data_IF_606436990177
#
_entry.id   IF_606436990177
#
_cell.length_a   1.000
_cell.length_b   1.000
_cell.length_c   1.000
_cell.angle_alpha   90.00
_cell.angle_beta   90.00
_cell.angle_gamma   90.00
#
_symmetry.space_group_name_H-M   'P 1'
#
loop_
_entity.id
_entity.type
_entity.pdbx_description
1 polymer ?
#
# COMPACT_ATOMS: atom_id res chain seq x y z
N UNK A 1 0.18 -53.90 53.89
CA UNK A 1 -1.19 -53.96 54.16
C UNK A 1 -1.37 -51.90 53.49
N UNK A 2 -1.79 -52.12 52.10
CA UNK A 2 -1.91 -50.88 51.64
C UNK A 2 -3.31 -50.75 50.81
N UNK A 3 -4.24 -50.23 50.65
CA UNK A 3 -5.15 -50.61 50.04
C UNK A 3 -5.73 -50.12 48.20
N UNK A 4 -6.53 -50.70 47.78
CA UNK A 4 -7.05 -50.15 46.44
C UNK A 4 -8.09 -49.14 46.00
N UNK A 5 -7.79 -48.35 45.62
CA UNK A 5 -8.59 -47.05 45.04
C UNK A 5 -9.10 -47.70 43.76
N UNK A 6 -10.63 -47.09 43.79
CA UNK A 6 -11.24 -47.72 42.94
C UNK A 6 -11.50 -46.50 41.65
N UNK A 7 -11.97 -46.92 40.10
CA UNK A 7 -12.46 -45.99 39.21
C UNK A 7 -13.65 -45.74 39.15
N UNK A 8 -13.64 -44.22 39.00
CA UNK A 8 -15.13 -43.91 38.28
C UNK A 8 -15.14 -43.39 37.02
N UNK A 9 -15.76 -43.57 36.24
CA UNK A 9 -16.02 -42.98 35.06
C UNK A 9 -17.49 -42.19 35.09
N UNK A 10 -17.51 -41.16 34.44
CA UNK A 10 -18.76 -40.21 34.59
C UNK A 10 -18.42 -39.52 33.11
N UNK A 11 -19.69 -39.55 32.32
CA UNK A 11 -19.75 -39.41 31.33
C UNK A 11 -20.35 -37.92 30.97
N UNK A 12 -20.06 -36.74 30.32
CA UNK A 12 -20.51 -35.74 29.98
C UNK A 12 -20.98 -35.45 28.50
N UNK A 13 -22.39 -35.41 28.40
CA UNK A 13 -23.32 -35.49 26.79
C UNK A 13 -22.85 -34.07 26.26
N UNK A 14 -22.81 -34.39 24.70
CA UNK A 14 -23.26 -33.44 23.70
C UNK A 14 -24.66 -33.14 23.76
N UNK A 15 -24.51 -31.71 23.80
CA UNK A 15 -25.77 -30.59 23.29
C UNK A 15 -25.16 -29.76 22.36
N UNK A 16 -25.52 -30.01 21.19
CA UNK A 16 -25.13 -28.95 19.72
C UNK A 16 -26.50 -27.58 20.38
N UNK A 17 -26.14 -26.52 20.18
CA UNK A 17 -26.66 -25.40 20.19
C UNK A 17 -26.90 -24.85 19.08
N UNK A 18 -27.26 -24.47 18.00
CA UNK A 18 -27.71 -23.92 16.55
C UNK A 18 -27.53 -22.78 17.00
N UNK A 19 -26.50 -21.81 16.35
CA UNK A 19 -26.47 -20.47 16.33
C UNK A 19 -27.09 -19.93 14.99
N UNK A 20 -28.25 -19.46 15.37
CA UNK A 20 -29.00 -18.36 14.20
C UNK A 20 -28.11 -17.15 13.92
N UNK A 21 -27.02 -16.56 13.72
CA UNK A 21 -26.38 -15.37 13.69
C UNK A 21 -26.95 -14.36 12.19
N UNK A 22 -27.92 -13.70 12.80
CA UNK A 22 -28.27 -12.82 11.99
C UNK A 22 -27.35 -11.82 11.34
N UNK A 23 -27.30 -11.23 10.60
CA UNK A 23 -26.12 -10.59 9.66
C UNK A 23 -26.43 -8.79 10.49
N UNK A 24 -25.58 -8.41 11.38
CA UNK A 24 -25.40 -7.16 11.34
C UNK A 24 -24.12 -6.62 10.51
N UNK A 25 -24.52 -6.14 9.34
CA UNK A 25 -23.35 -5.49 8.70
C UNK A 25 -22.44 -4.84 9.80
N UNK A 26 -21.35 -4.89 10.25
CA UNK A 26 -20.22 -4.28 10.77
C UNK A 26 -19.62 -3.34 9.88
N UNK A 27 -19.84 -1.84 10.34
CA UNK A 27 -19.36 -0.56 10.15
C UNK A 27 -17.83 -1.39 10.08
N UNK A 28 -17.11 -1.92 9.29
CA UNK A 28 -15.77 -1.98 9.72
C UNK A 28 -14.67 -1.10 10.07
N UNK A 29 -14.49 -0.95 11.30
CA UNK A 29 -14.02 0.06 11.59
C UNK A 29 -12.05 0.45 10.78
N UNK A 30 -12.31 1.17 10.37
CA UNK A 30 -10.97 1.54 9.10
C UNK A 30 -9.95 1.66 9.96
N UNK A 31 -9.04 0.67 9.86
CA UNK A 31 -7.45 0.74 10.12
C UNK A 31 -7.30 2.02 10.22
N UNK A 32 -6.69 2.97 11.33
CA UNK A 32 -6.50 4.31 11.61
C UNK A 32 -4.54 4.27 10.44
N UNK A 33 -4.43 5.34 10.19
CA UNK A 33 -3.48 5.67 9.27
C UNK A 33 -2.24 5.18 10.50
N UNK A 34 -0.88 4.99 10.09
CA UNK A 34 0.43 4.20 10.43
C UNK A 34 1.60 5.05 10.57
N UNK A 35 2.44 5.72 11.15
CA UNK A 35 3.98 5.55 11.45
C UNK A 35 4.76 4.84 11.64
N UNK A 36 6.24 4.73 10.97
CA UNK A 36 7.28 4.08 11.86
C UNK A 36 8.54 4.97 11.89
N UNK A 37 9.40 5.35 12.75
CA UNK A 37 8.63 4.89 14.35
C UNK A 37 6.87 6.01 14.59
N UNK A 38 6.36 5.44 15.43
CA UNK A 38 4.66 5.40 15.88
C UNK A 38 5.07 6.81 16.36
N UNK A 39 3.66 7.78 16.16
CA UNK A 39 3.68 9.01 16.90
C UNK A 39 4.10 10.17 16.08
N UNK A 40 4.53 9.96 15.09
CA UNK A 40 5.20 11.01 13.85
C UNK A 40 3.83 11.66 13.08
N UNK A 41 3.90 13.28 13.43
CA UNK A 41 3.01 14.05 13.35
C UNK A 41 2.74 14.62 12.19
N UNK A 42 2.95 13.36 11.51
CA UNK A 42 2.20 13.13 9.72
C UNK A 42 1.60 12.01 9.47
N UNK A 43 0.56 12.40 8.69
CA UNK A 43 -0.62 11.39 8.03
C UNK A 43 -0.48 11.71 6.59
N UNK A 44 -0.62 10.47 6.24
CA UNK A 44 -0.92 10.00 4.48
C UNK A 44 -2.00 9.74 4.32
N UNK A 45 -2.82 10.47 3.09
CA UNK A 45 -4.36 9.97 2.48
C UNK A 45 -3.86 9.87 1.28
N UNK A 46 -4.67 9.43 0.93
CA UNK A 46 -5.11 9.13 -0.67
C UNK A 46 -6.33 9.48 -1.26
N UNK A 47 -6.53 10.55 -2.10
CA UNK A 47 -7.99 10.45 -2.29
C UNK A 47 -8.12 10.82 -3.83
N UNK A 48 -8.97 11.09 -4.36
CA UNK A 48 -9.49 11.14 -6.22
C UNK A 48 -10.72 10.25 -6.21
N UNK A 49 -10.44 10.27 -7.78
CA UNK A 49 -11.73 9.23 -8.60
C UNK A 49 -11.73 7.39 -7.59
N UNK A 50 -12.44 7.35 -7.41
CA UNK A 50 -12.33 5.90 -6.85
C UNK A 50 -13.28 4.46 -8.13
N UNK A 51 -14.35 5.06 -8.64
CA UNK A 51 -14.71 4.74 -10.40
C UNK A 51 -13.38 4.15 -11.13
N UNK A 52 -12.80 2.86 -11.93
CA UNK A 52 -12.29 2.96 -12.88
C UNK A 52 -13.10 1.67 -13.94
N UNK A 53 -12.78 1.92 -15.30
CA UNK A 53 -12.85 1.10 -16.23
C UNK A 53 -12.14 0.38 -16.34
N UNK A 54 -11.97 -0.86 -16.59
CA UNK A 54 -11.78 -2.51 -16.80
C UNK A 54 -11.15 -2.18 -18.34
N UNK A 55 -10.27 -1.80 -18.77
CA UNK A 55 -9.64 -1.98 -20.47
C UNK A 55 -8.67 -2.21 -20.53
N UNK A 56 -8.55 -3.78 -21.15
CA UNK A 56 -7.35 -4.06 -20.92
C UNK A 56 -6.60 -3.92 -22.54
N UNK A 57 -7.31 -3.35 -23.12
CA UNK A 57 -6.91 -3.16 -24.98
C UNK A 57 -5.50 -2.80 -25.06
N UNK A 58 -4.57 -3.11 -25.60
CA UNK A 58 -4.92 -3.99 -26.94
C UNK A 58 -4.90 -5.61 -26.61
N UNK A 59 -4.68 -5.85 -25.64
CA UNK A 59 -4.63 -7.18 -25.17
C UNK A 59 -6.19 -7.68 -24.79
N UNK A 60 -6.57 -8.78 -24.91
CA UNK A 60 -7.73 -9.45 -24.49
C UNK A 60 -7.36 -9.57 -22.85
N UNK A 61 -8.14 -9.66 -21.99
CA UNK A 61 -8.55 -9.66 -20.30
C UNK A 61 -7.51 -11.04 -20.17
N UNK A 62 -7.50 -11.95 -20.89
CA UNK A 62 -7.21 -13.16 -20.27
C UNK A 62 -4.87 -13.34 -20.76
N UNK A 63 -4.80 -12.46 -22.15
CA UNK A 63 -3.55 -12.10 -22.24
C UNK A 63 -3.15 -11.08 -21.52
N UNK A 64 -3.88 -10.17 -21.19
CA UNK A 64 -3.20 -9.32 -20.37
C UNK A 64 -2.68 -9.68 -18.90
N UNK A 65 -3.45 -10.45 -18.40
CA UNK A 65 -3.31 -11.49 -16.96
C UNK A 65 -2.20 -12.65 -16.84
N UNK A 66 -2.15 -13.11 -18.34
CA UNK A 66 -0.90 -13.90 -18.47
C UNK A 66 0.01 -13.38 -18.43
N UNK A 67 0.15 -12.05 -18.80
CA UNK A 67 1.36 -11.35 -19.05
C UNK A 67 1.94 -10.59 -17.95
N UNK A 68 1.13 -9.88 -17.08
CA UNK A 68 1.15 -9.82 -15.21
C UNK A 68 2.03 -10.92 -14.57
N UNK A 69 0.91 -11.91 -14.81
CA UNK A 69 1.78 -13.30 -13.92
C UNK A 69 3.15 -13.70 -14.05
N UNK A 70 3.17 -14.19 -15.43
CA UNK A 70 4.34 -14.23 -15.70
C UNK A 70 5.56 -13.33 -15.85
N UNK A 71 5.18 -12.03 -15.25
CA UNK A 71 6.13 -10.96 -15.16
C UNK A 71 6.42 -11.49 -13.55
N UNK A 72 5.47 -11.46 -12.55
CA UNK A 72 5.72 -11.65 -11.33
C UNK A 72 6.75 -13.52 -10.71
N UNK A 73 6.77 -13.78 -11.79
CA UNK A 73 7.38 -15.16 -11.43
C UNK A 73 8.71 -15.06 -11.44
N UNK A 74 9.74 -15.05 -10.04
CA UNK A 74 10.82 -15.21 -10.11
C UNK A 74 11.73 -15.98 -10.89
N UNK A 75 12.94 -15.35 -11.29
CA UNK A 75 13.66 -15.92 -12.55
C UNK A 75 13.62 -15.91 -13.37
N UNK A 76 12.71 -15.48 -14.18
CA UNK A 76 12.38 -14.98 -15.34
C UNK A 76 13.43 -13.84 -15.50
N UNK A 77 14.42 -13.75 -15.99
CA UNK A 77 15.35 -12.58 -16.38
C UNK A 77 14.20 -11.86 -17.19
N UNK A 78 13.96 -11.25 -16.66
CA UNK A 78 12.80 -9.71 -17.64
C UNK A 78 11.71 -11.02 -18.30
N UNK A 79 10.54 -10.13 -18.87
CA UNK A 79 10.97 -10.36 -20.10
C UNK A 79 11.87 -9.58 -21.36
N UNK A 80 12.56 -10.56 -21.41
CA UNK A 80 13.59 -10.33 -22.56
C UNK A 80 13.89 -8.99 -23.04
N UNK A 81 15.01 -8.58 -22.93
CA UNK A 81 15.24 -7.39 -23.47
C UNK A 81 14.31 -7.34 -24.87
N UNK A 82 13.27 -6.30 -24.37
CA UNK A 82 11.90 -6.22 -25.23
C UNK A 82 10.37 -6.91 -25.07
N UNK A 83 10.32 -7.23 -24.26
CA UNK A 83 9.25 -7.78 -23.48
C UNK A 83 8.77 -6.67 -22.58
N UNK A 84 7.67 -5.63 -23.22
CA UNK A 84 7.55 -4.53 -22.67
C UNK A 84 6.02 -5.25 -21.36
N UNK A 85 6.18 -4.66 -19.89
CA UNK A 85 5.04 -5.07 -19.17
C UNK A 85 3.81 -4.14 -19.91
N UNK A 86 2.80 -4.45 -20.12
CA UNK A 86 1.30 -3.50 -20.09
C UNK A 86 1.28 -2.44 -19.02
N UNK A 87 1.09 -1.36 -19.60
CA UNK A 87 1.35 0.08 -19.36
C UNK A 87 0.31 -0.07 -17.45
N UNK A 88 0.93 0.77 -16.49
CA UNK A 88 0.07 0.44 -15.29
C UNK A 88 -1.46 1.05 -15.57
N UNK A 89 -2.30 0.86 -14.88
CA UNK A 89 -3.89 1.43 -15.51
C UNK A 89 -3.71 2.93 -15.04
N UNK A 90 -4.29 3.74 -15.82
CA UNK A 90 -4.58 5.23 -15.41
C UNK A 90 -5.58 5.15 -14.72
N UNK A 91 -5.00 6.42 -13.78
CA UNK A 91 -5.99 6.78 -12.25
C UNK A 91 -6.06 8.03 -12.56
N UNK A 92 -7.26 9.02 -11.86
CA UNK A 92 -6.89 10.28 -11.25
C UNK A 92 -7.16 9.93 -9.83
N UNK A 93 -5.85 10.57 -9.28
CA UNK A 93 -5.57 10.45 -7.50
C UNK A 93 -4.75 11.28 -7.23
N UNK A 94 -4.98 11.57 -5.30
CA UNK A 94 -4.14 12.40 -4.92
C UNK A 94 -3.68 11.39 -4.12
N UNK A 95 -2.20 11.90 -3.59
CA UNK A 95 -1.17 11.07 -2.35
C UNK A 95 -1.14 12.45 -1.81
N UNK A 96 -1.74 12.73 -0.33
CA UNK A 96 -1.46 13.71 0.33
C UNK A 96 -0.58 13.64 1.40
N UNK A 97 0.23 14.33 1.93
CA UNK A 97 1.10 14.30 3.12
C UNK A 97 0.79 15.48 3.82
N UNK A 98 0.49 15.41 5.15
CA UNK A 98 -0.43 16.69 6.22
C UNK A 98 0.22 16.63 7.25
N UNK A 99 1.11 18.03 7.85
CA UNK A 99 1.78 17.69 9.19
C UNK A 99 0.50 18.62 9.98
N UNK A 100 -0.01 17.29 10.94
CA UNK A 100 -0.78 17.45 12.32
C UNK A 100 -0.34 18.22 13.64
N UNK A 101 0.75 18.23 13.55
CA UNK A 101 1.03 18.81 14.90
C UNK A 101 1.14 20.57 14.71
N UNK A 102 1.34 21.21 15.84
CA UNK A 102 1.34 22.69 16.10
C UNK A 102 2.41 23.17 15.44
N UNK A 103 3.31 22.62 15.11
CA UNK A 103 4.45 22.97 15.01
C UNK A 103 5.15 23.11 13.38
N UNK A 104 5.82 23.93 12.87
CA UNK A 104 6.40 23.91 11.81
C UNK A 104 7.12 22.43 11.33
N UNK A 105 7.00 21.58 10.25
CA UNK A 105 8.15 20.78 10.12
C UNK A 105 8.64 20.75 8.88
N UNK A 106 9.64 20.77 8.74
CA UNK A 106 10.56 20.33 7.02
C UNK A 106 10.53 18.85 6.87
N UNK A 107 10.17 18.32 5.54
CA UNK A 107 10.20 17.20 4.94
C UNK A 107 10.59 16.57 3.85
N UNK A 108 11.25 15.96 3.54
CA UNK A 108 11.83 15.24 2.07
C UNK A 108 10.21 15.31 1.17
N UNK A 109 10.06 15.92 0.10
CA UNK A 109 9.09 16.07 -1.05
C UNK A 109 9.80 15.37 -2.77
N UNK A 110 10.86 14.60 -2.59
CA UNK A 110 11.40 14.75 -3.52
C UNK A 110 12.83 14.03 -3.19
N UNK A 111 13.67 13.29 -4.59
CA UNK A 111 14.70 12.78 -4.25
C UNK A 111 14.66 11.19 -4.23
N UNK A 112 16.04 10.56 -4.20
CA UNK A 112 16.26 9.05 -4.30
C UNK A 112 15.50 8.75 -2.69
N UNK A 113 15.78 9.37 -1.40
CA UNK A 113 15.23 8.50 -0.50
C UNK A 113 13.77 8.73 0.30
N UNK A 114 13.25 9.76 -0.64
CA UNK A 114 11.55 10.03 -0.70
C UNK A 114 11.33 8.88 -2.18
N UNK A 115 10.42 7.91 -1.43
CA UNK A 115 9.98 6.76 -1.40
C UNK A 115 8.39 6.60 -1.48
N UNK A 116 7.67 7.02 -2.39
CA UNK A 116 6.06 6.69 -2.35
C UNK A 116 5.85 5.04 -3.52
N UNK A 117 5.45 4.41 -2.46
CA UNK A 117 4.93 3.00 -2.82
C UNK A 117 3.24 2.75 -2.77
N UNK A 118 2.52 2.45 -4.18
CA UNK A 118 1.32 2.42 -4.15
C UNK A 118 0.71 0.84 -4.00
N UNK A 119 0.14 -0.02 -3.01
CA UNK A 119 0.19 -1.15 -3.28
C UNK A 119 -1.20 -1.13 -3.04
N UNK A 120 -1.75 -2.09 -4.21
CA UNK A 120 -3.03 -2.52 -4.19
C UNK A 120 -3.35 -3.95 -3.81
N UNK A 121 -4.72 -4.32 -2.87
CA UNK A 121 -5.10 -5.03 -2.26
C UNK A 121 -6.93 -5.52 -2.96
N UNK A 122 -6.66 -6.98 -3.37
CA UNK A 122 -8.21 -7.11 -4.31
C UNK A 122 -8.28 -8.58 -4.76
N UNK A 123 -9.14 -8.94 -5.37
CA UNK A 123 -8.98 -10.15 -6.30
C UNK A 123 -8.18 -9.71 -7.77
N UNK A 124 -7.59 -10.30 -7.95
CA UNK A 124 -6.92 -10.03 -9.16
C UNK A 124 -5.97 -8.90 -9.13
N UNK A 125 -5.35 -8.14 -8.22
CA UNK A 125 -4.74 -7.22 -7.99
C UNK A 125 -3.02 -7.91 -7.88
N UNK A 126 -2.51 -7.34 -8.88
CA UNK A 126 -0.90 -7.84 -8.69
C UNK A 126 -0.27 -6.39 -8.47
N UNK A 127 0.83 -6.49 -7.84
CA UNK A 127 1.64 -5.43 -7.58
C UNK A 127 3.08 -5.64 -8.06
N UNK A 128 3.97 -5.47 -8.82
CA UNK A 128 5.33 -5.86 -9.61
C UNK A 128 6.49 -4.71 -9.06
N UNK A 129 7.27 -4.90 -8.80
CA UNK A 129 8.68 -3.95 -8.94
C UNK A 129 9.90 -5.01 -10.49
N UNK A 130 10.01 -4.24 -11.82
CA UNK A 130 10.63 -4.91 -12.59
C UNK A 130 11.44 -4.04 -12.43
N UNK A 131 12.73 -4.32 -12.95
CA UNK A 131 13.89 -4.40 -12.86
C UNK A 131 14.16 -2.76 -14.33
N UNK A 132 13.82 -1.80 -14.14
CA UNK A 132 14.14 -0.36 -14.72
C UNK A 132 15.44 -0.11 -14.76
N UNK A 133 15.72 0.22 -15.97
CA UNK A 133 17.07 0.69 -16.34
C UNK A 133 16.91 2.22 -15.49
N UNK A 134 17.90 2.63 -14.71
CA UNK A 134 17.77 3.79 -13.88
C UNK A 134 19.09 4.89 -14.20
N UNK A 135 19.33 5.86 -14.31
CA UNK A 135 20.55 6.44 -14.23
C UNK A 135 21.18 6.84 -13.10
N UNK A 136 22.31 6.61 -13.44
CA UNK A 136 23.01 6.29 -11.67
C UNK A 136 23.28 7.89 -11.06
N UNK A 137 23.26 8.61 -11.21
CA UNK A 137 23.01 9.99 -10.62
C UNK A 137 22.26 9.96 -9.93
N UNK A 138 23.10 10.05 -8.15
CA UNK A 138 21.91 9.98 -6.71
C UNK A 138 21.31 11.78 -7.11
N UNK A 139 20.13 11.63 -6.95
CA UNK A 139 19.00 12.38 -6.84
C UNK A 139 18.94 13.02 -5.64
N UNK A 140 19.59 14.06 -4.91
CA UNK A 140 19.61 14.75 -3.43
C UNK A 140 17.99 15.04 -3.10
N UNK A 141 17.84 14.90 -1.92
CA UNK A 141 16.77 15.12 -1.28
C UNK A 141 16.26 16.75 -1.48
N UNK A 142 15.20 17.10 -1.77
CA UNK A 142 14.09 18.46 -1.51
C UNK A 142 13.88 18.40 -0.45
N UNK A 143 13.51 19.38 0.08
CA UNK A 143 13.46 19.82 1.42
C UNK A 143 11.66 21.13 1.32
N UNK A 144 11.05 20.67 2.23
CA UNK A 144 9.74 21.62 1.95
C UNK A 144 9.07 21.40 3.36
N UNK A 145 9.16 23.16 3.62
CA UNK A 145 8.69 23.47 5.26
C UNK A 145 6.72 23.19 4.90
N UNK A 146 6.06 22.38 5.77
CA UNK A 146 5.06 22.23 6.46
C UNK A 146 4.60 23.14 7.05
N UNK A 147 4.00 24.01 7.54
CA UNK A 147 3.24 24.84 8.72
C UNK A 147 2.00 23.88 9.12
N UNK A 148 2.13 24.03 10.20
CA UNK A 148 0.90 23.47 10.89
C UNK A 148 -0.65 23.29 10.63
N UNK A 149 -0.81 22.29 10.26
CA UNK A 149 -1.80 22.12 9.73
C UNK A 149 -1.92 21.99 7.41
N UNK A 150 -0.82 21.86 6.90
CA UNK A 150 -0.20 22.52 6.07
C UNK A 150 -0.25 21.30 5.01
N UNK A 151 -0.40 20.86 3.61
CA UNK A 151 -0.28 19.51 3.28
C UNK A 151 0.58 20.28 2.06
N UNK A 152 1.15 18.70 1.54
CA UNK A 152 2.05 18.46 0.52
C UNK A 152 1.84 17.88 -0.82
N UNK A 153 1.30 17.36 -2.09
CA UNK A 153 0.24 16.81 -2.53
C UNK A 153 0.92 16.57 -3.84
N UNK A 154 1.27 14.89 -3.96
CA UNK A 154 1.61 14.37 -5.29
C UNK A 154 0.18 13.85 -6.24
N UNK A 155 0.37 14.37 -7.34
CA UNK A 155 -1.03 14.06 -8.41
C UNK A 155 -0.42 12.36 -9.07
N UNK A 156 -1.22 11.69 -9.18
CA UNK A 156 -0.92 10.27 -9.47
C UNK A 156 -1.77 9.78 -10.08
N UNK A 157 -1.39 9.67 -11.86
CA UNK A 157 -1.95 9.90 -12.94
C UNK A 157 -1.69 8.18 -13.98
N UNK A 158 -1.43 7.48 -13.03
CA UNK A 158 -0.85 6.02 -13.15
C UNK A 158 -0.61 5.52 -12.08
N UNK A 159 -0.80 3.94 -11.83
CA UNK A 159 -0.60 2.88 -10.72
C UNK A 159 0.90 2.39 -10.74
N UNK A 160 1.69 3.73 -10.67
CA UNK A 160 3.21 4.05 -11.10
C UNK A 160 4.05 4.58 -10.10
N UNK A 161 4.48 4.18 -9.25
CA UNK A 161 5.05 4.65 -8.15
C UNK A 161 6.67 3.95 -7.61
N UNK A 162 6.81 4.07 -6.41
CA UNK A 162 8.29 3.15 -6.07
C UNK A 162 9.18 4.42 -6.23
N UNK A 163 10.42 4.17 -6.18
CA UNK A 163 11.96 5.10 -6.44
C UNK A 163 11.77 5.80 -7.34
N UNK A 164 11.65 6.88 -7.32
CA UNK A 164 11.45 8.07 -8.18
C UNK A 164 10.47 8.02 -9.18
N UNK A 165 9.18 7.35 -8.45
CA UNK A 165 7.99 7.21 -9.31
C UNK A 165 8.32 5.97 -10.73
N UNK A 166 9.14 5.22 -10.73
CA UNK A 166 8.96 4.33 -11.23
C UNK A 166 9.48 2.91 -11.17
N UNK A 167 9.77 2.39 -10.10
CA UNK A 167 9.81 0.71 -9.59
C UNK A 167 8.85 0.04 -9.28
N UNK A 168 7.75 0.37 -9.23
CA UNK A 168 6.66 -0.27 -8.85
C UNK A 168 5.28 0.50 -9.32
N UNK A 169 5.22 -1.23 -9.83
CA UNK A 169 3.69 -1.23 -10.51
C UNK A 169 2.78 -1.88 -10.30
N UNK A 170 1.17 -1.54 -9.90
CA UNK A 170 -0.40 -2.14 -9.48
C UNK A 170 -0.69 -2.24 -10.40
N UNK A 171 -1.50 -2.95 -10.57
CA UNK A 171 -2.23 -3.63 -11.51
C UNK A 171 -3.86 -4.41 -11.14
N UNK A 172 -5.02 -4.09 -11.76
CA UNK A 172 -5.89 -4.79 -11.52
C UNK A 172 -5.93 -5.76 -12.48
N UNK A 173 -6.40 -7.16 -12.39
CA UNK A 173 -6.50 -7.99 -13.96
C UNK A 173 -7.82 -8.09 -14.27
N UNK A 174 -9.07 -7.58 -13.41
CA UNK A 174 -9.91 -7.34 -14.07
C UNK A 174 -11.11 -7.10 -13.03
N UNK A 175 -12.53 -6.65 -13.47
CA UNK A 175 -13.30 -5.96 -12.60
C UNK A 175 -12.96 -6.50 -11.24
N UNK A 176 -13.81 -5.68 -10.36
CA UNK A 176 -13.80 -5.89 -8.72
C UNK A 176 -13.93 -4.61 -7.86
N UNK A 177 -14.09 -4.61 -6.58
CA UNK A 177 -13.17 -4.09 -5.65
C UNK A 177 -11.92 -4.64 -5.25
N UNK A 178 -11.57 -3.51 -4.90
CA UNK A 178 -9.87 -3.02 -4.68
C UNK A 178 -9.88 -1.88 -3.78
N UNK A 179 -8.35 -2.32 -2.91
CA UNK A 179 -8.31 -1.39 -1.63
C UNK A 179 -6.87 -0.94 -2.15
N UNK A 180 -6.49 0.53 -2.36
CA UNK A 180 -5.22 0.66 -2.58
C UNK A 180 -4.83 1.76 -1.38
N UNK A 181 -3.64 0.98 -0.93
CA UNK A 181 -2.69 1.86 0.43
C UNK A 181 -1.46 2.59 -0.44
N UNK A 182 -1.32 3.57 0.12
CA UNK A 182 0.18 4.44 -0.22
C UNK A 182 1.08 3.98 1.11
N UNK A 183 2.29 4.20 0.88
CA UNK A 183 3.26 4.07 1.64
C UNK A 183 4.07 4.90 1.39
N UNK A 184 4.85 5.79 2.30
CA UNK A 184 6.08 7.11 1.65
C UNK A 184 6.85 6.76 2.98
N UNK A 185 8.01 6.55 2.32
CA UNK A 185 9.31 6.67 2.82
C UNK A 185 9.73 8.47 2.60
N UNK A 186 10.16 8.72 3.93
CA UNK A 186 10.86 10.04 3.73
C UNK A 186 11.66 10.58 5.35
N UNK A 187 12.76 11.80 5.21
CA UNK A 187 12.30 12.73 6.45
C UNK A 187 12.08 13.34 6.46
N UNK A 188 12.28 13.57 8.17
CA UNK A 188 11.29 14.54 8.82
C UNK A 188 12.03 15.44 9.95
N UNK A 189 12.15 16.58 9.92
CA UNK A 189 12.80 17.35 11.03
C UNK A 189 11.68 18.05 11.89
N UNK A 190 11.68 18.41 13.03
CA UNK A 190 12.89 17.65 13.95
C UNK A 190 12.77 16.41 14.15
N UNK A 191 13.66 15.60 14.18
CA UNK A 191 14.21 13.88 14.10
C UNK A 191 12.94 13.45 15.17
N UNK A 192 12.25 13.15 14.40
CA UNK A 192 11.12 12.08 15.29
C UNK A 192 11.28 11.43 16.63
N UNK A 193 11.06 10.86 17.55
CA UNK A 193 11.75 10.00 18.74
C UNK A 193 11.74 8.67 18.10
N UNK A 194 12.56 7.83 18.00
CA UNK A 194 12.55 6.60 17.90
C UNK A 194 13.11 6.52 16.20
N UNK A 195 12.96 7.85 15.46
CA UNK A 195 13.61 8.09 13.78
C UNK A 195 15.28 7.77 13.77
N UNK A 196 15.72 6.42 13.08
CA UNK A 196 16.92 6.66 12.91
C UNK A 196 16.94 8.17 12.37
N UNK A 197 18.66 8.95 12.67
CA UNK A 197 18.99 10.14 12.46
C UNK A 197 19.86 9.88 11.39
N UNK A 198 19.90 10.88 9.71
CA UNK A 198 20.03 10.81 8.94
C UNK A 198 20.57 12.52 8.17
N UNK A 199 21.72 12.80 8.79
CA UNK A 199 21.82 14.69 8.71
C UNK A 199 21.10 15.26 9.46
N UNK A 200 20.61 15.30 10.51
CA UNK A 200 19.62 15.66 11.34
C UNK A 200 17.83 15.86 11.09
N UNK A 201 17.95 15.07 9.52
CA UNK A 201 16.20 13.90 9.57
C UNK A 201 15.96 12.72 10.15
N UNK A 202 14.99 12.43 10.61
CA UNK A 202 14.18 11.12 11.01
C UNK A 202 13.70 10.70 10.24
N UNK A 203 14.46 9.73 9.93
CA UNK A 203 13.59 8.40 8.48
C UNK A 203 12.86 7.75 8.97
N UNK A 204 11.12 8.28 8.31
CA UNK A 204 10.28 7.46 9.04
C UNK A 204 9.72 7.18 7.39
N UNK A 205 8.52 6.46 7.76
CA UNK A 205 7.80 5.68 6.52
C UNK A 205 6.29 5.73 7.49
N UNK A 206 5.46 6.73 7.02
CA UNK A 206 3.94 6.54 6.49
C UNK A 206 3.07 5.69 5.94
N UNK A 207 2.10 5.35 6.18
CA UNK A 207 0.98 4.49 5.59
C UNK A 207 -0.43 4.74 5.72
N UNK A 208 -1.22 5.47 4.56
CA UNK A 208 -2.24 5.59 4.26
C UNK A 208 -3.49 4.98 4.98
N UNK A 209 -4.37 5.45 5.26
CA UNK A 209 -5.71 4.46 5.14
C UNK A 209 -6.19 3.34 3.63
N UNK A 210 -6.11 2.51 3.90
CA UNK A 210 -6.86 2.05 2.18
C UNK A 210 -7.86 2.32 1.68
N UNK A 211 -7.77 2.80 0.37
CA UNK A 211 -8.71 3.78 -0.10
C UNK A 211 -9.65 2.59 -1.16
N UNK A 212 -11.03 2.64 -0.82
CA UNK A 212 -11.63 1.37 -2.05
C UNK A 212 -11.76 1.72 -3.33
N UNK A 213 -11.38 1.40 -4.23
CA UNK A 213 -11.79 1.17 -5.88
C UNK A 213 -12.86 0.37 -6.34
N UNK A 214 -13.31 1.06 -7.28
CA UNK A 214 -14.35 -0.06 -7.90
C UNK A 214 -13.90 0.03 -9.25
N UNK A 215 -13.52 -1.34 -9.35
CA UNK A 215 -13.24 -1.64 -11.05
C UNK A 215 -14.44 -2.27 -11.97
N UNK A 216 -14.81 -1.37 -12.92
CA UNK A 216 -15.94 -2.29 -13.64
C UNK A 216 -15.78 -2.58 -15.36
N UNK A 217 -16.29 -4.04 -15.23
CA UNK A 217 -16.36 -4.38 -16.87
C UNK A 217 -16.97 -3.39 -17.71
N UNK A 218 -16.15 -3.85 -19.20
CA UNK A 218 -16.42 -2.35 -20.26
C UNK A 218 -17.51 -3.42 -21.08
#
# INVERSE_FOLDING_TARGET
>A
MVRSIRAAMTAAGLAAAAVLTTGASADEAKAPPKSVPPGVPLVLTVSGKVKYTFDPAPLTADAYKKAIDNAAKPGKKGLGFGGKLPNPPVVDLTVELKNTSDKALTVWTKGDPVVLTLNLAGAGSANLDPPIAMTQEFRIPQETKLEPGKSYSWPVKQLKSGMRGATHYSYWTGPGEYELTASLRTGVQPVPKGATDNDGFGVVTLTSVPLKLTVEGK
#
